data_IF_530602560449
#
_entry.id   IF_530602560449
#
_cell.length_a   1.000
_cell.length_b   1.000
_cell.length_c   1.000
_cell.angle_alpha   90.00
_cell.angle_beta   90.00
_cell.angle_gamma   90.00
#
_symmetry.space_group_name_H-M   'P 1'
#
loop_
_entity.id
_entity.type
_entity.pdbx_description
1 polymer ?
#
# COMPACT_ATOMS: atom_id res chain seq x y z
N UNK A 1 6.44 -12.48 -22.20
CA UNK A 1 5.54 -11.85 -23.03
C UNK A 1 4.21 -11.16 -22.42
N UNK A 2 4.42 -10.22 -23.40
CA UNK A 2 3.64 -8.96 -22.31
C UNK A 2 2.13 -9.28 -22.78
N UNK A 3 1.39 -9.67 -22.11
CA UNK A 3 -0.39 -9.96 -21.95
C UNK A 3 -1.18 -8.74 -21.25
N UNK A 4 -1.62 -7.81 -21.60
CA UNK A 4 -2.24 -6.49 -21.42
C UNK A 4 -3.40 -6.84 -22.07
N UNK A 5 -4.86 -7.03 -21.66
CA UNK A 5 -5.86 -6.54 -22.27
C UNK A 5 -7.13 -7.45 -22.21
N UNK A 6 -8.07 -7.12 -20.88
CA UNK A 6 -9.11 -6.09 -21.32
C UNK A 6 -9.84 -5.76 -20.48
N UNK A 7 -10.04 -4.63 -20.44
CA UNK A 7 -11.09 -3.46 -19.81
C UNK A 7 -13.04 -3.93 -20.43
N UNK A 8 -13.80 -3.53 -20.36
CA UNK A 8 -14.83 -2.96 -20.57
C UNK A 8 -15.76 -2.97 -19.00
N UNK A 9 -15.85 -1.51 -18.90
CA UNK A 9 -16.94 -1.09 -18.00
C UNK A 9 -18.36 -0.98 -18.46
N UNK A 10 -19.07 -1.48 -18.13
CA UNK A 10 -21.00 -1.33 -18.68
C UNK A 10 -21.65 -1.50 -17.54
N UNK A 11 -22.11 -0.30 -17.43
CA UNK A 11 -23.58 -0.11 -16.52
C UNK A 11 -24.30 -0.28 -17.12
N UNK A 12 -25.57 -1.33 -16.81
CA UNK A 12 -27.19 -1.29 -17.36
C UNK A 12 -27.60 -2.21 -15.74
N UNK A 13 -29.01 -1.88 -15.20
CA UNK A 13 -29.14 -2.16 -14.32
C UNK A 13 -30.21 -3.14 -14.19
N UNK A 14 -30.27 -4.32 -13.33
CA UNK A 14 -31.53 -6.00 -13.49
C UNK A 14 -30.53 -7.03 -12.39
N UNK A 15 -30.54 -6.89 -11.33
CA UNK A 15 -30.21 -7.69 -10.53
C UNK A 15 -28.69 -7.85 -9.73
N UNK A 16 -28.59 -7.52 -9.00
CA UNK A 16 -26.80 -7.32 -8.27
C UNK A 16 -26.61 -9.00 -7.62
N UNK A 17 -26.42 -10.18 -8.46
CA UNK A 17 -25.68 -10.80 -7.84
C UNK A 17 -24.80 -10.48 -7.60
N UNK A 18 -23.79 -10.91 -5.97
CA UNK A 18 -22.83 -10.14 -6.16
C UNK A 18 -21.31 -11.03 -6.46
N UNK A 19 -21.05 -9.98 -8.21
CA UNK A 19 -20.19 -10.68 -8.28
C UNK A 19 -18.70 -9.98 -7.84
N UNK A 20 -18.06 -11.17 -7.23
CA UNK A 20 -17.17 -10.42 -6.78
C UNK A 20 -15.91 -9.89 -7.34
N UNK A 21 -15.67 -8.95 -7.61
CA UNK A 21 -14.95 -8.20 -8.84
C UNK A 21 -13.52 -8.86 -7.88
N UNK A 22 -12.24 -9.45 -8.63
CA UNK A 22 -11.40 -9.93 -8.09
C UNK A 22 -10.33 -8.43 -7.92
N UNK A 23 -9.89 -8.51 -6.34
CA UNK A 23 -9.01 -7.02 -6.33
C UNK A 23 -7.37 -7.76 -6.45
N UNK A 24 -7.80 -6.01 -7.46
CA UNK A 24 -6.14 -6.27 -7.98
C UNK A 24 -5.41 -6.47 -6.95
N UNK A 25 -4.18 -7.54 -7.24
CA UNK A 25 -3.15 -6.83 -6.04
C UNK A 25 -2.75 -5.65 -6.23
N UNK A 26 -1.94 -5.35 -4.99
CA UNK A 26 -1.30 -4.01 -4.88
C UNK A 26 0.48 -4.28 -4.72
N UNK A 27 0.60 -3.56 -5.64
CA UNK A 27 2.50 -3.18 -5.88
C UNK A 27 2.94 -1.95 -5.30
N UNK A 28 4.20 -2.31 -4.55
CA UNK A 28 4.59 -0.90 -4.30
C UNK A 28 5.16 -0.16 -5.24
N UNK A 29 4.79 0.15 -6.56
CA UNK A 29 5.33 0.84 -7.53
C UNK A 29 4.04 2.13 -7.12
N UNK A 30 4.87 3.22 -7.36
CA UNK A 30 4.41 4.55 -6.71
C UNK A 30 4.35 5.64 -8.52
N UNK A 31 3.28 5.96 -8.33
CA UNK A 31 3.73 7.23 -8.88
C UNK A 31 2.88 8.18 -8.29
N UNK A 32 3.90 9.71 -8.12
CA UNK A 32 4.47 9.85 -6.84
C UNK A 32 3.51 11.11 -7.49
N UNK A 33 3.82 11.72 -8.53
CA UNK A 33 3.26 13.07 -9.35
C UNK A 33 1.49 12.99 -9.54
N UNK A 34 0.56 12.07 -8.89
CA UNK A 34 -0.67 11.78 -8.39
C UNK A 34 -1.14 12.20 -6.93
N UNK A 35 -0.02 11.88 -6.31
CA UNK A 35 -0.38 11.82 -4.69
C UNK A 35 -0.13 13.08 -3.83
N UNK A 36 -1.17 14.09 -3.01
CA UNK A 36 -0.90 15.10 -2.51
C UNK A 36 -1.43 14.79 -1.46
N UNK A 37 -0.76 15.87 -0.21
CA UNK A 37 -1.55 15.70 1.16
C UNK A 37 -1.52 15.30 2.49
N UNK A 38 -0.75 13.92 1.80
CA UNK A 38 -0.07 13.08 3.00
C UNK A 38 1.24 13.32 3.32
N UNK A 39 2.02 14.06 3.11
CA UNK A 39 3.43 14.81 3.76
C UNK A 39 3.41 14.42 5.05
N UNK A 40 2.70 15.23 5.78
CA UNK A 40 2.60 15.16 7.48
C UNK A 40 2.91 13.48 8.06
N UNK A 41 1.50 12.68 7.69
CA UNK A 41 1.63 11.06 7.51
C UNK A 41 2.70 10.49 7.44
N UNK A 42 3.44 10.71 6.30
CA UNK A 42 4.28 9.96 5.76
C UNK A 42 5.61 10.87 6.27
N UNK A 43 6.15 11.69 6.99
CA UNK A 43 6.88 11.97 7.56
C UNK A 43 7.13 11.54 9.24
N UNK A 44 5.86 11.46 9.81
CA UNK A 44 5.88 10.70 11.28
C UNK A 44 5.96 9.31 11.07
N UNK A 45 5.65 8.31 9.97
CA UNK A 45 5.73 7.18 10.11
C UNK A 45 7.32 6.78 9.33
N UNK A 46 8.06 7.40 9.20
CA UNK A 46 9.50 7.44 8.09
C UNK A 46 10.23 7.66 9.48
N UNK A 47 10.14 9.05 10.17
CA UNK A 47 10.92 9.44 11.43
C UNK A 47 10.79 8.30 12.46
N UNK A 48 9.59 7.47 12.67
CA UNK A 48 9.41 6.27 13.49
C UNK A 48 10.27 5.44 13.12
N UNK A 49 10.34 4.94 11.61
CA UNK A 49 10.52 3.53 11.31
C UNK A 49 12.39 4.30 11.25
N UNK A 50 12.76 5.37 11.47
CA UNK A 50 14.38 5.18 11.30
C UNK A 50 14.64 5.79 12.78
N UNK A 51 14.02 6.44 13.51
CA UNK A 51 14.16 6.00 15.14
C UNK A 51 15.25 5.15 15.55
N UNK A 52 16.30 5.10 16.41
CA UNK A 52 17.24 4.04 17.14
C UNK A 52 16.24 4.10 18.75
N UNK A 53 15.12 3.06 18.13
CA UNK A 53 14.12 2.38 19.44
C UNK A 53 15.09 1.59 20.01
N UNK A 54 15.70 2.37 21.02
CA UNK A 54 16.73 1.55 21.70
C UNK A 54 15.73 0.61 22.91
N UNK A 55 15.06 -0.55 22.21
CA UNK A 55 13.83 -1.36 22.54
C UNK A 55 13.88 -2.59 23.29
N UNK A 56 15.50 -3.33 22.75
CA UNK A 56 15.89 -4.28 23.03
C UNK A 56 15.26 -5.30 22.44
N UNK A 57 15.95 -5.28 21.19
CA UNK A 57 16.05 -6.20 20.12
C UNK A 57 13.98 -6.94 19.51
N UNK A 58 13.52 -5.61 19.60
CA UNK A 58 12.11 -5.39 18.88
C UNK A 58 11.94 -4.76 17.57
N UNK A 59 11.32 -5.29 16.93
CA UNK A 59 11.21 -4.48 15.55
C UNK A 59 9.99 -3.59 15.59
N UNK A 60 9.83 -2.69 14.80
CA UNK A 60 9.19 -1.26 15.31
C UNK A 60 7.90 -2.20 14.02
N UNK A 61 6.82 -1.55 14.66
CA UNK A 61 5.24 -2.31 13.81
C UNK A 61 4.82 -0.97 13.73
N UNK A 62 3.91 -1.25 12.64
CA UNK A 62 3.28 0.26 12.31
C UNK A 62 1.77 -0.44 11.60
N UNK A 63 0.70 -0.17 12.32
CA UNK A 63 -0.66 -0.38 11.65
C UNK A 63 -1.11 0.88 10.90
N UNK A 64 -1.71 0.86 9.27
CA UNK A 64 -2.53 1.86 9.03
C UNK A 64 -4.18 1.06 8.65
N UNK A 65 -5.12 1.76 9.53
CA UNK A 65 -6.11 1.88 9.98
C UNK A 65 -7.13 2.69 9.32
N UNK A 66 -8.26 2.57 8.94
CA UNK A 66 -9.32 3.60 8.03
C UNK A 66 -9.96 2.71 7.56
N UNK A 67 -11.41 3.22 7.44
CA UNK A 67 -12.50 3.28 5.84
C UNK A 67 -12.16 2.62 4.39
N UNK A 68 -12.62 2.17 3.59
CA UNK A 68 -12.14 1.82 2.21
C UNK A 68 -12.54 3.08 1.48
N UNK A 69 -11.25 3.12 0.69
CA UNK A 69 -10.91 4.22 -0.46
C UNK A 69 -10.44 5.31 0.40
N UNK A 70 -9.82 5.19 1.35
CA UNK A 70 -9.34 6.53 2.46
C UNK A 70 -7.61 6.31 1.96
N UNK A 71 -7.04 5.67 1.06
CA UNK A 71 -5.58 5.79 0.17
C UNK A 71 -4.25 5.14 1.31
N UNK A 72 -5.15 4.14 2.56
CA UNK A 72 -4.00 3.32 3.32
C UNK A 72 -3.13 2.96 2.57
N UNK A 73 -2.95 1.76 1.70
CA UNK A 73 -2.15 1.06 0.56
C UNK A 73 -1.21 2.67 -0.46
N UNK A 74 -2.02 3.91 -0.48
CA UNK A 74 -1.17 4.73 -0.91
C UNK A 74 -0.39 5.73 -0.04
N UNK A 75 -0.51 5.70 1.11
CA UNK A 75 0.03 5.63 2.31
C UNK A 75 1.50 4.91 2.34
N UNK A 76 1.01 3.93 2.69
CA UNK A 76 2.46 2.78 2.56
C UNK A 76 2.88 2.73 1.43
N UNK A 77 2.91 2.78 0.39
CA UNK A 77 3.59 2.83 -0.81
C UNK A 77 4.28 4.17 -0.98
N UNK A 78 3.48 5.29 -0.26
CA UNK A 78 4.35 6.70 -0.19
C UNK A 78 5.78 6.52 0.59
N UNK A 79 5.36 5.73 2.09
CA UNK A 79 6.53 5.21 2.91
C UNK A 79 7.70 4.57 1.95
N UNK A 80 7.45 3.51 2.01
CA UNK A 80 8.24 2.15 1.08
C UNK A 80 8.95 3.05 -0.15
N UNK A 81 8.46 3.64 -0.72
CA UNK A 81 9.48 4.42 -1.97
C UNK A 81 9.92 5.64 -1.19
N UNK A 82 9.64 6.31 0.17
CA UNK A 82 10.89 7.02 0.25
C UNK A 82 12.05 6.69 0.46
N UNK A 83 13.02 7.84 -0.72
CA UNK A 83 14.40 7.46 -0.46
C UNK A 83 15.22 7.21 1.02
N UNK A 84 14.53 8.06 2.01
CA UNK A 84 15.48 7.30 3.13
C UNK A 84 15.04 5.76 3.78
N UNK A 85 14.24 5.39 3.66
CA UNK A 85 13.87 3.93 3.85
C UNK A 85 14.47 3.48 2.55
N UNK A 86 14.55 3.46 1.19
CA UNK A 86 16.29 2.86 0.45
C UNK A 86 17.48 3.19 1.08
N UNK A 87 17.60 4.34 1.50
CA UNK A 87 18.79 3.99 2.54
C UNK A 87 19.29 3.57 3.58
N UNK A 88 18.38 3.56 4.17
CA UNK A 88 18.48 2.83 5.38
C UNK A 88 18.30 1.15 5.59
N UNK A 89 17.45 0.73 4.93
CA UNK A 89 16.86 -1.28 4.64
C UNK A 89 18.14 -1.11 2.87
N UNK A 90 18.64 -2.45 3.30
CA UNK A 90 19.58 -2.82 2.16
C UNK A 90 18.34 -3.68 1.49
N UNK A 91 17.28 -4.18 2.26
CA UNK A 91 16.06 -5.00 1.65
C UNK A 91 14.82 -4.46 2.14
N UNK A 92 14.03 -4.64 1.10
CA UNK A 92 12.63 -4.25 1.31
C UNK A 92 11.41 -5.30 0.41
N UNK A 93 10.74 -5.73 1.05
CA UNK A 93 9.47 -6.18 0.29
C UNK A 93 8.46 -5.78 0.60
N UNK A 94 7.43 -6.29 -0.63
CA UNK A 94 5.52 -5.73 -0.78
C UNK A 94 5.20 -7.09 -0.89
N UNK A 95 4.07 -7.58 0.21
CA UNK A 95 3.21 -8.71 -0.22
C UNK A 95 1.92 -8.14 -0.27
N UNK A 96 1.23 -8.90 -1.46
CA UNK A 96 -0.09 -8.78 -1.18
C UNK A 96 -0.75 -9.95 -1.07
N UNK A 97 -1.77 -9.71 0.19
CA UNK A 97 -2.74 -11.26 0.87
C UNK A 97 -3.92 -10.79 0.07
N UNK A 98 -4.93 -11.75 -0.79
CA UNK A 98 -6.20 -11.82 -0.91
C UNK A 98 -6.24 -12.93 -0.23
N UNK A 99 -7.85 -12.64 0.21
CA UNK A 99 -8.94 -14.13 1.02
C UNK A 99 -7.42 -14.07 2.44
N UNK A 100 -8.35 -15.20 3.63
CA UNK A 100 -7.91 -15.63 4.62
C UNK A 100 -7.00 -16.83 4.09
N UNK A 101 -5.53 -16.79 4.56
CA UNK A 101 -4.66 -17.90 4.37
C UNK A 101 -5.06 -19.38 5.44
N UNK A 102 -5.49 -20.50 5.35
CA UNK A 102 -5.39 -21.54 6.09
C UNK A 102 -4.12 -21.97 7.08
#
# INVERSE_FOLDING_TARGET
>A
MLGLKKGTCVSNEGGVGRELTERLPTTSLVDESCKYGRDGDKEEIVKFLLSDIDSGNQAPIISIVGLGGMGKTTLAQLVYNDHRMQQHFELKTWVYVSEPFD
#
